data_IF_195852996037
#
_entry.id   IF_195852996037
#
_cell.length_a   1.000
_cell.length_b   1.000
_cell.length_c   1.000
_cell.angle_alpha   90.00
_cell.angle_beta   90.00
_cell.angle_gamma   90.00
#
_symmetry.space_group_name_H-M   'P 1'
#
loop_
_entity.id
_entity.type
_entity.pdbx_description
1 polymer ?
#
# COMPACT_ATOMS: atom_id res chain seq x y z
N UNK A 1 -4.57 -9.65 -43.05
CA UNK A 1 -3.66 -10.02 -42.61
C UNK A 1 -3.18 -8.06 -42.04
N UNK A 2 -2.72 -7.48 -42.42
CA UNK A 2 -2.07 -6.08 -42.39
C UNK A 2 -3.12 -4.99 -41.48
N UNK A 3 -4.56 -5.13 -41.46
CA UNK A 3 -5.04 -4.15 -40.71
C UNK A 3 -5.37 -4.92 -39.31
N UNK A 4 -5.62 -6.38 -38.86
CA UNK A 4 -5.75 -6.81 -38.05
C UNK A 4 -4.42 -6.44 -36.75
N UNK A 5 -3.24 -6.90 -37.66
CA UNK A 5 -1.74 -6.44 -37.11
C UNK A 5 -1.79 -4.90 -36.98
N UNK A 6 -2.01 -4.16 -37.47
CA UNK A 6 -2.22 -2.36 -37.31
C UNK A 6 -3.01 -2.20 -35.77
N UNK A 7 -4.22 -2.65 -35.72
CA UNK A 7 -5.14 -2.91 -34.83
C UNK A 7 -4.36 -3.45 -33.62
N UNK A 8 -4.14 -4.10 -33.00
CA UNK A 8 -3.22 -5.09 -32.49
C UNK A 8 -1.75 -4.14 -31.64
N UNK A 9 -0.70 -3.20 -32.67
CA UNK A 9 0.11 -2.67 -32.41
C UNK A 9 -0.61 -1.09 -31.70
N UNK A 10 -1.98 -0.76 -32.16
CA UNK A 10 -2.39 0.46 -31.62
C UNK A 10 -2.89 -0.04 -30.04
N UNK A 11 -3.18 -0.81 -30.01
CA UNK A 11 -3.90 -1.40 -28.54
C UNK A 11 -2.92 -1.49 -27.99
N UNK A 12 -2.26 -2.20 -27.81
CA UNK A 12 -0.37 -2.00 -27.46
C UNK A 12 0.40 -0.58 -27.35
N UNK A 13 0.08 0.00 -28.09
CA UNK A 13 0.37 1.52 -27.64
C UNK A 13 -0.22 2.46 -26.86
N UNK A 14 -1.60 2.27 -27.23
CA UNK A 14 -2.64 2.40 -26.05
C UNK A 14 -2.39 1.97 -24.70
N UNK A 15 -2.24 0.88 -24.08
CA UNK A 15 -1.74 0.29 -23.20
C UNK A 15 -0.44 0.77 -22.37
N UNK A 16 0.49 0.90 -23.23
CA UNK A 16 1.36 1.54 -23.26
C UNK A 16 1.47 2.83 -22.49
N UNK A 17 1.09 3.90 -23.40
CA UNK A 17 0.77 4.97 -23.18
C UNK A 17 0.10 5.48 -22.03
N UNK A 18 -0.70 4.49 -21.29
CA UNK A 18 -1.87 4.61 -20.30
C UNK A 18 -0.99 4.41 -19.12
N UNK A 19 -0.47 3.52 -18.75
CA UNK A 19 0.34 2.57 -17.53
C UNK A 19 1.50 3.66 -17.22
N UNK A 20 2.39 4.10 -18.23
CA UNK A 20 3.45 5.26 -17.92
C UNK A 20 3.26 6.51 -17.19
N UNK A 21 2.77 7.21 -17.73
CA UNK A 21 2.27 8.71 -16.99
C UNK A 21 1.88 8.64 -15.54
N UNK A 22 0.96 7.61 -15.22
CA UNK A 22 0.98 7.62 -13.78
C UNK A 22 1.90 7.19 -12.74
N UNK A 23 2.52 5.98 -13.31
CA UNK A 23 3.73 5.98 -12.08
C UNK A 23 5.05 7.11 -12.13
N UNK A 24 4.84 7.87 -12.89
CA UNK A 24 5.86 9.01 -13.10
C UNK A 24 5.63 9.86 -11.73
N UNK A 25 3.90 10.19 -12.03
CA UNK A 25 3.26 11.11 -11.02
C UNK A 25 3.39 10.75 -9.73
N UNK A 26 3.47 9.53 -9.35
CA UNK A 26 3.75 9.03 -8.12
C UNK A 26 4.53 9.42 -7.45
N UNK A 27 5.86 9.29 -7.83
CA UNK A 27 7.08 9.88 -7.56
C UNK A 27 7.24 11.39 -7.05
N UNK A 28 6.16 12.30 -7.12
CA UNK A 28 6.31 13.58 -6.38
C UNK A 28 6.66 13.88 -5.25
N UNK A 29 6.43 12.89 -4.39
CA UNK A 29 6.94 13.12 -2.71
C UNK A 29 8.50 13.53 -2.37
N UNK A 30 9.19 14.06 -2.70
CA UNK A 30 10.49 15.05 -1.74
C UNK A 30 10.83 14.25 -0.93
N UNK A 31 11.90 13.47 -1.14
CA UNK A 31 12.43 12.10 -0.17
C UNK A 31 13.14 13.12 1.39
N UNK A 32 12.83 14.65 1.10
CA UNK A 32 13.52 15.80 2.31
C UNK A 32 11.96 16.29 2.90
N UNK A 33 11.08 15.92 2.62
CA UNK A 33 9.52 16.72 3.52
C UNK A 33 9.16 15.85 4.40
N UNK A 34 9.20 16.40 5.48
CA UNK A 34 8.40 15.72 6.71
C UNK A 34 7.20 15.07 6.52
N UNK A 35 7.15 13.81 6.16
CA UNK A 35 6.26 12.96 6.53
C UNK A 35 5.17 12.74 7.76
N UNK A 36 4.05 13.18 7.57
CA UNK A 36 3.30 13.12 8.53
C UNK A 36 2.74 12.10 8.87
N UNK A 37 3.01 10.92 9.32
CA UNK A 37 2.64 9.27 9.50
C UNK A 37 1.72 9.11 10.91
N UNK A 38 1.27 8.34 10.84
CA UNK A 38 0.55 7.29 12.34
C UNK A 38 1.51 5.72 12.36
N UNK A 39 0.91 5.54 13.56
CA UNK A 39 1.74 3.99 13.36
C UNK A 39 0.06 3.10 13.86
N UNK A 40 0.69 2.08 12.88
CA UNK A 40 -0.34 1.17 12.77
C UNK A 40 0.00 -0.11 14.07
N UNK A 41 -0.60 1.00 15.26
CA UNK A 41 -0.03 -0.62 16.78
C UNK A 41 -1.39 -1.14 16.45
N UNK A 42 -1.07 -2.21 17.20
CA UNK A 42 -2.41 -3.65 17.50
C UNK A 42 -2.65 -3.83 15.99
N UNK A 43 -1.88 -3.89 14.81
CA UNK A 43 -2.33 -4.38 13.38
C UNK A 43 -1.42 -6.04 13.48
N UNK A 44 0.44 -6.12 13.71
CA UNK A 44 0.50 -7.32 13.42
C UNK A 44 0.52 -8.24 14.57
N UNK A 45 1.29 -7.56 15.92
CA UNK A 45 1.26 -7.38 17.39
C UNK A 45 0.32 -6.80 18.49
N UNK A 46 -0.08 -7.75 19.12
CA UNK A 46 -1.28 -7.25 19.70
C UNK A 46 -0.71 -6.18 21.30
N UNK A 47 -1.20 -5.08 21.71
CA UNK A 47 -0.30 -4.37 22.30
C UNK A 47 -1.78 -4.55 23.81
N UNK A 48 -1.14 -4.54 24.91
CA UNK A 48 -2.02 -4.96 25.93
C UNK A 48 -3.09 -2.99 26.42
N UNK A 49 -1.74 -2.05 26.25
CA UNK A 49 -2.56 -0.55 26.63
C UNK A 49 -3.34 -0.35 25.57
N UNK A 50 -3.07 -0.47 24.40
CA UNK A 50 -3.94 0.05 23.64
C UNK A 50 -5.12 0.00 23.60
N UNK A 51 -5.89 -1.53 23.81
CA UNK A 51 -7.00 -1.79 24.66
C UNK A 51 -7.47 -2.98 25.17
N UNK A 52 -6.85 -2.53 26.62
CA UNK A 52 -6.76 -3.47 27.74
C UNK A 52 -8.26 -4.46 27.86
N UNK A 53 -9.44 -4.02 27.54
CA UNK A 53 -10.66 -4.91 28.04
C UNK A 53 -10.95 -5.69 26.86
N UNK A 54 -9.79 -5.99 25.64
CA UNK A 54 -9.35 -7.35 24.95
C UNK A 54 -8.80 -8.32 25.63
N UNK A 55 -7.89 -7.88 26.68
CA UNK A 55 -6.87 -8.80 27.34
C UNK A 55 -7.41 -9.08 28.90
N UNK A 56 -8.43 -8.58 29.09
CA UNK A 56 -8.84 -8.69 30.31
C UNK A 56 -9.35 -10.40 31.23
N UNK A 57 -9.35 -11.10 30.18
CA UNK A 57 -10.17 -12.47 30.36
C UNK A 57 -8.68 -13.40 30.23
N UNK A 58 -7.40 -13.11 30.16
CA UNK A 58 -6.09 -14.18 29.75
C UNK A 58 -5.00 -14.03 30.45
N UNK A 59 -5.71 -15.64 31.26
CA UNK A 59 -4.06 -16.04 31.99
C UNK A 59 -3.21 -15.67 31.72
N UNK A 60 -2.34 -15.78 30.91
CA UNK A 60 -1.25 -15.62 30.74
C UNK A 60 -1.18 -14.15 29.87
N UNK A 61 -0.24 -13.09 30.69
CA UNK A 61 -0.31 -11.89 30.31
C UNK A 61 1.00 -11.76 29.89
N UNK A 62 1.98 -12.42 30.34
CA UNK A 62 3.48 -12.24 30.42
C UNK A 62 4.06 -11.98 28.43
N UNK A 63 3.00 -12.80 27.61
CA UNK A 63 3.32 -12.65 26.54
C UNK A 63 2.65 -11.20 25.62
N UNK A 64 1.60 -10.20 26.74
CA UNK A 64 1.44 -8.82 26.25
C UNK A 64 2.84 -7.77 26.48
N UNK A 65 2.74 -7.11 25.48
CA UNK A 65 4.12 -6.15 25.38
C UNK A 65 3.81 -5.06 25.97
#
# INVERSE_FOLDING_TARGET
MSSYSYVKCMWAFYLFSSCVPTLWFAQGADPYLPVKAVNLGNWLVTEGWMKPSLFAGIPNQDLLV
#
